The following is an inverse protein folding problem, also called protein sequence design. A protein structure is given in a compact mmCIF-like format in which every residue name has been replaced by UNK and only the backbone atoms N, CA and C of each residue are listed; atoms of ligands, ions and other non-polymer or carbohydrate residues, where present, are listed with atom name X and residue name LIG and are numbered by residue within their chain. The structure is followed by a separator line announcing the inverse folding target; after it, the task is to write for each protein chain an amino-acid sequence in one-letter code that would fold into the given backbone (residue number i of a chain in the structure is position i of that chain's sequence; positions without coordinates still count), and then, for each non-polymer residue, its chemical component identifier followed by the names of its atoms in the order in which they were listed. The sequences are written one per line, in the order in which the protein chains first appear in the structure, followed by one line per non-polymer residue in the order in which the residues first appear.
data_IF_422397596074
#
_entry.id   IF_422397596074
#
_cell.length_a   1.000
_cell.length_b   1.000
_cell.length_c   1.000
_cell.angle_alpha   90.00
_cell.angle_beta   90.00
_cell.angle_gamma   90.00
#
_symmetry.space_group_name_H-M   'P 1'
#
loop_
_entity.id
_entity.type
_entity.pdbx_description
1 polymer ?
#
# COMPACT_ATOMS: atom_id res chain seq x y z
N UNK A 1 -15.30 -24.03 -2.39
CA UNK A 1 -15.58 -24.04 -1.00
C UNK A 1 -15.45 -22.93 -0.66
N UNK A 2 -16.64 -22.77 0.42
CA UNK A 2 -16.91 -21.73 1.12
C UNK A 2 -16.08 -20.82 1.69
N UNK A 3 -15.89 -19.25 1.89
CA UNK A 3 -15.35 -18.89 2.93
C UNK A 3 -15.81 -19.50 4.69
N UNK A 4 -17.04 -19.57 4.85
CA UNK A 4 -17.42 -20.54 6.38
C UNK A 4 -16.64 -21.61 6.11
N UNK A 5 -16.98 -22.27 5.35
CA UNK A 5 -16.05 -23.72 5.69
C UNK A 5 -14.94 -23.54 5.63
N UNK A 6 -13.89 -22.77 5.66
CA UNK A 6 -12.10 -22.35 5.37
C UNK A 6 -12.43 -22.10 6.66
N UNK A 7 -13.29 -21.09 7.01
CA UNK A 7 -13.11 -20.63 8.28
C UNK A 7 -13.22 -21.72 9.78
N UNK A 8 -14.03 -22.71 9.81
CA UNK A 8 -14.41 -23.75 10.45
C UNK A 8 -12.83 -24.40 10.20
N UNK A 9 -12.53 -25.21 9.50
CA UNK A 9 -10.84 -25.70 9.00
C UNK A 9 -10.32 -25.13 9.74
N UNK A 10 -9.58 -23.70 9.82
CA UNK A 10 -8.77 -22.92 10.33
C UNK A 10 -8.61 -22.96 12.03
N UNK A 11 -9.80 -23.18 12.55
CA UNK A 11 -9.98 -23.43 13.80
C UNK A 11 -9.60 -24.47 14.39
N UNK A 12 -9.66 -25.50 13.56
CA UNK A 12 -9.54 -26.60 13.98
C UNK A 12 -8.08 -27.02 14.18
N UNK A 13 -7.17 -26.03 13.28
CA UNK A 13 -5.67 -26.20 13.25
C UNK A 13 -5.38 -25.87 14.76
N UNK A 14 -4.45 -26.77 15.17
CA UNK A 14 -3.27 -26.66 16.33
C UNK A 14 -2.30 -25.18 16.06
N UNK A 15 -2.14 -24.39 17.45
CA UNK A 15 -1.42 -22.93 16.99
C UNK A 15 0.02 -23.13 15.82
N UNK A 16 0.12 -24.53 15.49
CA UNK A 16 1.79 -24.09 15.29
C UNK A 16 1.26 -23.99 13.48
N UNK A 17 0.00 -25.16 13.18
CA UNK A 17 -0.11 -25.43 11.98
C UNK A 17 -1.12 -23.86 11.61
N UNK A 18 -1.63 -23.09 12.30
CA UNK A 18 -2.08 -21.80 12.18
C UNK A 18 -0.98 -20.89 11.92
N UNK A 19 0.00 -21.24 12.74
CA UNK A 19 1.20 -20.07 12.11
C UNK A 19 1.88 -20.03 10.92
N UNK A 20 2.20 -21.77 10.47
CA UNK A 20 2.22 -22.29 8.75
C UNK A 20 1.32 -21.37 7.72
N UNK A 21 0.40 -21.59 8.19
CA UNK A 21 -1.09 -20.75 7.20
C UNK A 21 -0.41 -19.49 7.31
N UNK A 22 -0.36 -18.41 8.84
CA UNK A 22 -0.15 -17.13 8.26
C UNK A 22 1.41 -17.01 7.26
N UNK A 23 2.58 -17.77 7.81
CA UNK A 23 3.30 -17.55 6.91
C UNK A 23 3.29 -17.81 5.36
N UNK A 24 2.39 -18.84 4.92
CA UNK A 24 2.31 -18.69 3.98
C UNK A 24 1.45 -17.89 3.07
N UNK A 25 0.17 -17.30 3.74
CA UNK A 25 -0.62 -16.34 3.39
C UNK A 25 0.19 -15.24 3.06
N UNK A 26 0.87 -14.88 4.04
CA UNK A 26 1.94 -13.84 4.20
C UNK A 26 3.02 -14.05 2.80
N UNK A 27 3.43 -15.15 2.89
CA UNK A 27 3.90 -14.80 1.23
C UNK A 27 3.55 -14.66 0.02
N UNK A 28 2.23 -15.24 0.54
CA UNK A 28 1.54 -15.40 -1.55
C UNK A 28 0.66 -13.81 -1.47
N UNK A 29 0.73 -13.21 -0.29
CA UNK A 29 0.46 -11.72 -0.44
C UNK A 29 1.15 -11.06 -0.60
N UNK A 30 2.67 -11.28 -0.60
CA UNK A 30 3.56 -10.22 -0.89
C UNK A 30 3.92 -9.33 -1.90
N UNK A 31 2.96 -9.77 -3.13
CA UNK A 31 2.38 -8.59 -4.17
C UNK A 31 1.07 -7.87 -3.82
N UNK A 32 -0.19 -8.27 -3.12
CA UNK A 32 -0.79 -7.30 -2.41
C UNK A 32 -0.21 -6.48 -0.89
N UNK A 33 0.29 -5.15 -1.58
CA UNK A 33 0.52 -3.82 -0.43
C UNK A 33 -0.74 -3.67 0.16
N UNK A 34 -0.77 -3.48 1.34
CA UNK A 34 -2.47 -3.03 2.24
C UNK A 34 -2.30 -1.53 2.01
N UNK A 35 -3.51 -1.67 1.79
CA UNK A 35 -3.54 -0.25 0.97
C UNK A 35 -3.61 0.65 -0.04
N UNK A 36 -2.22 -0.09 -0.75
CA UNK A 36 -2.06 0.48 -2.46
C UNK A 36 -2.56 -0.41 -3.83
N UNK A 37 -2.68 0.05 -4.08
CA UNK A 37 -3.81 0.07 -5.43
C UNK A 37 -2.92 0.49 -6.74
N UNK A 38 -2.74 -0.42 -7.70
CA UNK A 38 -2.61 0.10 -8.85
C UNK A 38 -3.10 -0.17 -9.95
N UNK A 39 -3.68 0.56 -10.50
CA UNK A 39 -4.96 0.58 -11.18
C UNK A 39 -4.36 1.13 -12.74
N UNK A 40 -4.53 0.16 -13.99
CA UNK A 40 -4.35 0.96 -15.52
C UNK A 40 -5.08 1.62 -15.90
N UNK A 41 -4.59 2.77 -16.34
CA UNK A 41 -5.35 4.14 -16.70
C UNK A 41 -5.63 5.12 -15.59
N UNK A 42 -5.71 4.55 -14.07
CA UNK A 42 -5.34 5.65 -13.19
C UNK A 42 -4.19 5.99 -12.59
N UNK A 43 -4.12 7.27 -12.81
CA UNK A 43 -2.45 8.19 -13.17
C UNK A 43 -1.67 7.61 -13.46
N UNK A 44 -2.03 7.13 -15.02
CA UNK A 44 -0.82 6.54 -15.47
C UNK A 44 -0.57 4.39 -15.34
N UNK A 45 -1.40 4.00 -14.42
CA UNK A 45 -0.96 3.07 -13.55
C UNK A 45 0.25 3.20 -12.51
N UNK A 46 0.46 4.57 -11.93
CA UNK A 46 1.40 4.66 -10.32
C UNK A 46 0.48 4.27 -9.74
N UNK A 47 1.51 3.67 -8.64
CA UNK A 47 0.78 3.61 -7.15
C UNK A 47 0.23 4.58 -6.77
N UNK A 48 -1.04 4.04 -6.05
CA UNK A 48 -2.46 4.98 -5.47
C UNK A 48 -2.39 4.33 -3.96
N UNK A 49 -3.05 5.41 -2.82
CA UNK A 49 -3.21 5.02 -1.81
C UNK A 49 -4.86 4.30 -2.32
N UNK A 50 -5.28 3.48 -1.61
CA UNK A 50 -6.53 2.70 -2.10
C UNK A 50 -7.83 3.39 -2.28
N UNK A 51 -8.65 2.98 -2.96
CA UNK A 51 -9.52 3.92 -3.09
C UNK A 51 -9.41 5.27 -3.80
N UNK A 52 -8.38 6.09 -3.76
CA UNK A 52 -8.28 7.26 -3.84
C UNK A 52 -7.13 7.71 -5.46
N UNK A 53 -7.28 8.54 -6.05
CA UNK A 53 -6.01 8.92 -7.18
C UNK A 53 -4.70 9.94 -6.62
N UNK A 54 -4.70 9.57 -5.07
CA UNK A 54 -3.95 9.96 -4.28
C UNK A 54 -2.19 9.23 -5.32
N UNK A 55 -1.68 9.56 -5.60
CA UNK A 55 -0.40 8.89 -5.98
C UNK A 55 0.75 8.64 -5.14
N UNK A 56 1.24 7.47 -4.33
CA UNK A 56 2.63 7.45 -3.77
C UNK A 56 3.67 8.21 -3.88
N UNK A 57 3.85 8.77 -5.18
CA UNK A 57 4.61 9.95 -5.67
C UNK A 57 4.84 10.98 -5.15
N UNK A 58 3.92 11.44 -5.06
CA UNK A 58 3.08 12.77 -4.88
C UNK A 58 3.38 13.19 -3.10
N UNK A 59 2.77 11.96 -2.53
CA UNK A 59 3.01 12.39 -1.02
C UNK A 59 4.93 12.11 -0.52
N UNK A 60 5.57 11.37 -1.29
CA UNK A 60 6.54 11.31 -1.43
C UNK A 60 7.64 12.74 -1.93
N UNK A 61 6.99 13.20 -2.49
CA UNK A 61 7.82 14.27 -3.47
C UNK A 61 7.23 15.77 -2.32
N UNK A 62 6.41 15.87 -1.80
CA UNK A 62 6.04 17.22 -0.85
C UNK A 62 6.26 16.71 0.67
N UNK A 63 6.73 15.10 1.41
CA UNK A 63 7.50 15.62 2.56
C UNK A 63 9.09 15.51 1.95
N UNK A 64 9.88 15.11 0.76
CA UNK A 64 11.16 15.94 0.17
C UNK A 64 10.72 17.38 0.15
N UNK A 65 9.60 17.83 -0.17
CA UNK A 65 9.89 19.36 0.23
C UNK A 65 9.37 20.08 1.47
N UNK A 66 9.67 19.11 2.52
CA UNK A 66 9.44 19.57 3.98
C UNK A 66 7.94 19.49 4.52
N UNK A 67 6.86 19.17 3.44
CA UNK A 67 5.46 18.72 4.06
C UNK A 67 5.34 17.71 5.12
N UNK A 68 4.65 18.31 6.66
CA UNK A 68 4.25 17.33 7.59
C UNK A 68 3.49 16.59 7.56
N UNK A 69 3.30 15.30 8.06
CA UNK A 69 1.64 14.17 7.90
C UNK A 69 0.51 15.04 8.48
N UNK A 70 1.23 15.75 9.52
CA UNK A 70 -0.17 16.31 10.00
C UNK A 70 -0.87 17.41 8.90
N UNK A 71 0.23 18.28 7.93
CA UNK A 71 -0.36 18.66 6.60
C UNK A 71 -0.77 17.91 5.75
N UNK A 72 -0.19 16.67 5.53
CA UNK A 72 -0.74 16.10 4.60
C UNK A 72 -2.05 14.71 5.01
N UNK A 73 -2.21 15.39 6.50
CA UNK A 73 -3.72 14.88 6.40
C UNK A 73 -4.72 16.02 6.66
N UNK A 74 -4.39 17.10 6.61
CA UNK A 74 -5.06 18.42 6.81
C UNK A 74 -5.57 18.63 4.78
N UNK A 75 -4.67 18.80 4.49
CA UNK A 75 -4.66 18.95 2.95
C UNK A 75 -5.54 17.88 2.46
N UNK A 76 -5.65 16.56 2.21
CA UNK A 76 -5.76 14.91 1.99
C UNK A 76 -6.91 14.67 3.29
N UNK A 77 -7.89 15.35 3.05
CA UNK A 77 -8.93 14.61 4.27
C UNK A 77 -9.46 12.94 3.99
N UNK A 78 -9.40 12.38 3.02
CA UNK A 78 -9.53 11.12 2.00
C UNK A 78 -8.62 10.06 2.97
N UNK A 79 -7.19 10.75 3.41
CA UNK A 79 -6.20 9.82 3.97
C UNK A 79 -6.10 9.37 5.57
N UNK A 80 -5.61 8.33 5.50
CA UNK A 80 -5.74 7.95 7.58
C UNK A 80 -4.37 8.10 7.60
N UNK A 81 -3.56 8.16 9.00
CA UNK A 81 -2.03 7.46 9.29
C UNK A 81 -1.95 6.82 8.66
N UNK A 82 -2.62 5.36 8.82
CA UNK A 82 -2.52 4.09 8.02
C UNK A 82 -2.09 4.44 6.61
N UNK A 83 -3.04 4.75 5.61
CA UNK A 83 -2.34 5.02 4.47
C UNK A 83 -1.08 5.71 4.39
N UNK A 84 -0.89 6.84 5.05
CA UNK A 84 0.70 7.63 5.26
C UNK A 84 1.39 6.38 5.39
N UNK A 85 1.40 5.30 6.45
CA UNK A 85 2.45 4.54 6.77
C UNK A 85 2.30 3.67 6.10
N UNK A 86 1.34 2.66 5.27
CA UNK A 86 1.73 2.09 4.41
C UNK A 86 2.55 2.80 2.79
N UNK A 87 2.22 3.77 2.56
CA UNK A 87 2.71 5.04 1.39
C UNK A 87 4.17 5.37 1.92
N UNK A 88 4.68 5.21 2.79
CA UNK A 88 5.95 5.02 2.76
C UNK A 88 6.92 3.84 2.89
N UNK A 89 6.34 3.00 3.27
CA UNK A 89 6.40 1.24 3.72
C UNK A 89 6.72 0.88 1.70
N UNK A 90 5.46 0.99 1.43
CA UNK A 90 5.62 0.90 -0.05
C UNK A 90 6.83 1.78 -1.05
N UNK A 91 6.98 3.17 -1.18
CA UNK A 91 8.01 3.85 -1.41
C UNK A 91 9.40 3.40 -1.14
N UNK A 92 9.52 2.66 0.73
CA UNK A 92 11.04 2.32 0.97
C UNK A 92 11.36 1.12 0.22
N UNK A 93 9.95 0.10 0.02
CA UNK A 93 10.32 -1.60 -0.87
C UNK A 93 10.33 -0.84 -2.34
N UNK A 94 10.03 0.08 -2.58
CA UNK A 94 9.96 0.54 -4.53
C UNK A 94 11.00 1.83 -4.86
N UNK A 95 12.01 1.46 -3.84
CA UNK A 95 12.59 3.33 -4.48
C UNK A 95 12.37 3.42 -5.67
N UNK A 96 12.69 2.85 -6.36
CA UNK A 96 13.62 2.63 -8.23
C UNK A 96 12.15 3.26 -8.89
N UNK A 97 10.78 2.44 -8.44
CA UNK A 97 9.84 2.71 -9.29
C UNK A 97 9.08 4.04 -8.86
N UNK A 98 9.21 4.73 -7.46
CA UNK A 98 9.25 6.12 -6.77
C UNK A 98 10.16 7.06 -7.62
N UNK A 99 11.29 6.86 -7.64
CA UNK A 99 12.04 7.59 -8.36
C UNK A 99 11.98 8.27 -9.77
N UNK A 100 11.23 7.08 -10.56
CA UNK A 100 10.93 7.14 -12.13
C UNK A 100 9.75 8.22 -12.25
N UNK A 101 9.14 7.58 -11.10
CA UNK A 101 7.14 8.31 -11.01
C UNK A 101 8.38 9.98 -10.92
N UNK A 102 8.70 10.39 -9.69
CA UNK A 102 9.09 11.78 -9.66
C UNK A 102 9.75 12.49 -10.63
N UNK A 103 10.69 12.12 -11.40
CA UNK A 103 11.22 12.32 -12.44
C UNK A 103 10.86 12.47 -13.77
N UNK A 104 9.60 11.77 -14.16
CA UNK A 104 8.41 11.94 -14.91
C UNK A 104 7.93 13.15 -14.69
N UNK A 105 7.31 12.98 -13.64
CA UNK A 105 6.42 14.20 -13.18
C UNK A 105 7.20 15.72 -13.33
N UNK A 106 8.64 15.49 -12.96
CA UNK A 106 9.22 16.55 -12.92
C UNK A 106 9.91 17.55 -14.25
N UNK A 107 9.84 16.53 -15.57
CA UNK A 107 9.63 16.68 -16.76
C UNK A 107 8.48 17.18 -17.42
N UNK A 108 7.40 17.14 -17.07
CA UNK A 108 6.39 17.20 -17.58
C UNK A 108 5.94 18.98 -17.41
#
# INVERSE_FOLDING_TARGET
MTLDQLQTELLALSPQEKAQVIQLLVSSLSGTWVGIEKTPGVMGGDACIRQTRIPVWLLVSLRQQGATEAFLLEDYPDLTAADLTNAWLYASTHQSEIEVALQRQAAA
#
